data_IF_303199655176
#
_entry.id   IF_303199655176
#
_cell.length_a   1.000
_cell.length_b   1.000
_cell.length_c   1.000
_cell.angle_alpha   90.00
_cell.angle_beta   90.00
_cell.angle_gamma   90.00
#
_symmetry.space_group_name_H-M   'P 1'
#
loop_
_entity.id
_entity.type
_entity.pdbx_description
1 polymer ?
#
# COMPACT_ATOMS: atom_id res chain seq x y z
N UNK A 1 1.44 6.25 -43.66
CA UNK A 1 1.14 7.33 -42.67
C UNK A 1 0.94 8.26 -43.39
N UNK A 2 -0.67 8.95 -42.64
CA UNK A 2 -1.33 9.95 -44.17
C UNK A 2 -0.36 11.37 -43.07
N UNK A 3 -0.04 12.19 -44.74
CA UNK A 3 0.81 13.27 -43.95
C UNK A 3 -0.14 14.53 -43.31
N UNK A 4 -1.12 14.46 -44.09
CA UNK A 4 -2.33 15.47 -43.01
C UNK A 4 -2.23 14.80 -41.45
N UNK A 5 -2.07 13.71 -40.88
CA UNK A 5 -2.10 13.48 -39.55
C UNK A 5 -0.60 13.95 -38.73
N UNK A 6 0.18 14.22 -39.22
CA UNK A 6 2.02 14.59 -39.60
C UNK A 6 1.65 16.14 -39.11
N UNK A 7 0.82 17.02 -40.29
CA UNK A 7 0.72 18.12 -40.03
C UNK A 7 -0.09 18.64 -39.01
N UNK A 8 -1.17 17.96 -38.94
CA UNK A 8 -1.98 18.13 -37.49
C UNK A 8 -1.22 18.22 -35.91
N UNK A 9 -0.55 17.12 -36.04
CA UNK A 9 0.59 16.86 -34.88
C UNK A 9 1.41 17.90 -34.76
N UNK A 10 1.60 18.37 -35.67
CA UNK A 10 3.12 19.41 -35.31
C UNK A 10 1.68 20.55 -35.08
N UNK A 11 1.35 21.10 -35.58
CA UNK A 11 0.50 22.21 -35.34
C UNK A 11 -0.43 22.43 -34.03
N UNK A 12 -0.55 21.53 -33.19
CA UNK A 12 -0.76 21.75 -31.84
C UNK A 12 0.15 21.38 -30.86
N UNK A 13 1.26 20.92 -31.46
CA UNK A 13 2.58 21.05 -30.78
C UNK A 13 3.20 22.21 -30.10
N UNK A 14 2.97 23.18 -30.58
CA UNK A 14 3.24 24.80 -30.02
C UNK A 14 2.32 25.47 -28.96
N UNK A 15 1.19 24.52 -28.54
CA UNK A 15 0.28 25.22 -27.66
C UNK A 15 0.69 24.77 -26.40
N UNK A 16 1.13 23.87 -25.94
CA UNK A 16 1.59 23.43 -24.95
C UNK A 16 2.53 24.45 -23.76
N UNK A 17 1.54 24.87 -23.37
CA UNK A 17 2.11 25.69 -21.95
C UNK A 17 3.62 24.80 -21.51
N UNK A 18 4.58 25.63 -21.23
CA UNK A 18 5.76 24.74 -20.59
C UNK A 18 5.36 24.71 -18.92
N UNK A 19 5.36 23.53 -19.15
CA UNK A 19 4.66 23.20 -17.45
C UNK A 19 6.03 23.55 -16.76
N UNK A 20 5.87 24.41 -16.00
CA UNK A 20 6.94 25.10 -14.71
C UNK A 20 6.43 24.23 -13.55
N UNK A 21 6.95 23.18 -13.61
CA UNK A 21 7.52 22.30 -12.58
C UNK A 21 8.29 23.63 -11.51
N UNK A 22 7.44 23.70 -10.40
CA UNK A 22 8.67 24.29 -9.55
C UNK A 22 9.15 23.10 -8.40
N UNK A 23 10.25 23.59 -8.37
CA UNK A 23 10.80 22.66 -7.50
C UNK A 23 10.58 23.20 -5.97
N UNK A 24 10.75 24.04 -5.85
CA UNK A 24 9.94 24.29 -4.42
C UNK A 24 8.84 23.76 -3.97
N UNK A 25 7.75 23.24 -5.10
CA UNK A 25 6.37 22.86 -4.86
C UNK A 25 7.02 20.99 -4.66
N UNK A 26 8.05 20.60 -5.19
CA UNK A 26 8.39 19.42 -5.25
C UNK A 26 9.36 18.93 -4.24
N UNK A 27 9.76 20.06 -3.82
CA UNK A 27 10.84 19.97 -2.48
C UNK A 27 10.05 19.45 -1.44
N UNK A 28 8.56 20.82 -1.11
CA UNK A 28 8.17 21.08 -0.15
C UNK A 28 7.11 19.51 0.47
N UNK A 29 6.90 18.95 -0.94
CA UNK A 29 6.31 17.91 -0.90
C UNK A 29 6.70 16.76 -0.33
N UNK A 30 8.03 16.88 -1.31
CA UNK A 30 8.83 15.56 -0.33
C UNK A 30 9.32 16.16 1.22
N UNK A 31 9.41 16.88 1.51
CA UNK A 31 10.05 17.30 2.81
C UNK A 31 8.51 17.16 3.63
N UNK A 32 7.56 17.18 3.05
CA UNK A 32 5.92 17.00 4.31
C UNK A 32 6.40 15.31 4.30
N UNK A 33 6.61 14.44 3.48
CA UNK A 33 6.54 13.28 3.45
C UNK A 33 7.56 12.93 4.14
N UNK A 34 8.80 13.66 4.06
CA UNK A 34 10.20 13.07 4.91
C UNK A 34 9.42 13.43 6.66
N UNK A 35 9.26 14.52 6.90
CA UNK A 35 8.68 14.74 8.14
C UNK A 35 7.09 14.00 8.52
N UNK A 36 6.41 13.79 7.62
CA UNK A 36 5.65 12.52 8.22
C UNK A 36 6.20 11.03 8.36
N UNK A 37 7.05 10.74 7.65
CA UNK A 37 8.04 9.86 8.55
C UNK A 37 8.70 9.49 9.27
N UNK A 38 9.33 10.96 9.52
CA UNK A 38 10.41 11.05 11.13
C UNK A 38 9.33 11.43 12.26
N UNK A 39 8.04 11.77 12.08
CA UNK A 39 7.06 12.12 13.27
C UNK A 39 6.89 10.51 13.68
N UNK A 40 6.69 9.98 12.74
CA UNK A 40 6.33 8.16 13.06
C UNK A 40 7.81 7.62 13.61
N UNK A 41 8.79 8.04 13.62
CA UNK A 41 9.96 7.34 14.28
C UNK A 41 10.39 7.89 15.19
N UNK A 42 10.28 9.18 15.97
CA UNK A 42 10.06 9.92 16.32
C UNK A 42 9.46 9.50 18.19
N UNK A 43 8.78 8.91 17.90
CA UNK A 43 8.31 7.91 19.25
C UNK A 43 8.76 6.69 19.86
N UNK A 44 9.64 6.48 18.66
CA UNK A 44 10.39 4.75 18.89
C UNK A 44 11.62 4.64 19.65
N UNK A 45 12.08 5.95 20.10
CA UNK A 45 13.06 6.02 20.24
C UNK A 45 13.34 6.16 22.27
N UNK A 46 12.29 5.92 22.58
CA UNK A 46 12.59 5.32 24.25
C UNK A 46 12.40 3.85 24.48
N UNK A 47 13.12 3.19 23.71
CA UNK A 47 12.93 1.62 24.49
C UNK A 47 13.89 0.84 23.50
N UNK A 48 15.32 1.07 23.54
CA UNK A 48 16.28 0.47 23.23
C UNK A 48 17.31 0.41 24.36
N UNK A 49 17.04 -0.75 25.05
CA UNK A 49 17.60 -1.62 26.18
C UNK A 49 17.12 -2.79 26.60
N UNK A 50 17.92 -3.89 26.57
CA UNK A 50 17.51 -5.42 26.17
C UNK A 50 16.84 -6.05 24.85
N UNK A 51 18.28 -6.23 24.14
CA UNK A 51 18.12 -7.50 23.66
C UNK A 51 18.76 -8.93 24.08
N UNK A 52 17.87 -10.10 24.51
CA UNK A 52 17.84 -11.30 24.49
C UNK A 52 16.96 -12.03 24.64
N UNK A 53 16.45 -13.26 24.08
CA UNK A 53 15.35 -13.83 24.34
C UNK A 53 14.38 -14.42 22.92
N UNK A 54 14.72 -15.13 22.32
CA UNK A 54 13.43 -16.01 21.51
C UNK A 54 12.38 -17.01 22.43
N UNK A 55 11.37 -15.55 22.83
CA UNK A 55 10.55 -16.48 23.18
C UNK A 55 8.93 -16.13 22.33
N UNK A 56 7.92 -17.00 22.04
CA UNK A 56 6.81 -16.91 21.89
C UNK A 56 6.05 -17.23 23.31
N UNK A 57 5.85 -16.01 23.86
CA UNK A 57 4.76 -16.14 25.02
C UNK A 57 5.05 -14.90 25.64
N UNK A 58 4.27 -14.30 26.30
CA UNK A 58 3.67 -13.27 27.27
C UNK A 58 4.90 -13.22 28.37
N UNK A 59 5.57 -11.87 28.48
CA UNK A 59 6.69 -11.48 29.21
C UNK A 59 6.20 -10.64 30.39
N UNK A 60 6.89 -11.58 31.32
CA UNK A 60 6.50 -11.43 33.05
C UNK A 60 7.82 -10.34 33.51
N UNK A 61 7.32 -8.94 33.89
CA UNK A 61 7.94 -8.20 34.29
C UNK A 61 8.20 -8.27 35.54
N UNK A 62 8.80 -8.15 36.25
CA UNK A 62 9.19 -7.57 37.74
C UNK A 62 8.44 -6.61 38.29
N UNK A 63 7.23 -6.66 38.70
CA UNK A 63 7.20 -5.22 39.16
C UNK A 63 5.56 -4.79 38.49
N UNK A 64 5.50 -5.31 37.34
CA UNK A 64 4.52 -4.60 35.99
C UNK A 64 3.50 -5.56 35.67
N UNK A 65 3.60 -6.74 35.76
CA UNK A 65 3.03 -7.80 35.82
C UNK A 65 3.21 -8.38 34.24
N UNK A 66 2.27 -9.13 33.39
CA UNK A 66 2.33 -9.76 32.46
C UNK A 66 2.03 -8.42 31.02
N UNK A 67 2.92 -8.26 30.45
CA UNK A 67 2.64 -7.60 29.02
C UNK A 67 2.97 -8.17 27.45
N UNK A 68 1.64 -8.65 27.54
CA UNK A 68 1.24 -8.49 25.98
C UNK A 68 1.68 -7.71 25.00
N UNK A 69 2.62 -8.05 24.09
CA UNK A 69 3.22 -7.40 23.27
C UNK A 69 2.59 -7.42 22.07
N UNK A 70 1.80 -6.77 21.69
CA UNK A 70 1.17 -6.36 20.13
C UNK A 70 2.17 -6.12 19.03
N UNK A 71 2.27 -6.78 18.34
CA UNK A 71 2.97 -6.22 16.38
C UNK A 71 3.92 -6.89 16.10
N UNK A 72 4.21 -8.07 16.13
CA UNK A 72 5.57 -9.01 15.40
C UNK A 72 5.66 -8.45 13.67
N UNK A 73 4.81 -7.59 13.50
CA UNK A 73 5.14 -7.07 11.99
C UNK A 73 5.61 -5.85 12.13
N UNK A 74 5.59 -5.00 13.39
CA UNK A 74 6.70 -3.79 13.19
C UNK A 74 8.29 -4.38 13.68
N UNK A 75 8.04 -5.20 14.32
CA UNK A 75 9.65 -5.84 15.07
C UNK A 75 10.31 -6.28 14.05
N UNK A 76 9.92 -7.32 12.96
CA UNK A 76 10.52 -7.48 11.69
C UNK A 76 10.80 -6.51 10.71
N UNK A 77 10.10 -5.31 10.55
CA UNK A 77 10.65 -4.31 9.93
C UNK A 77 11.28 -3.43 10.36
N UNK A 78 11.73 -3.02 11.52
CA UNK A 78 12.89 -2.71 12.18
C UNK A 78 13.85 -3.09 12.39
N UNK A 79 13.80 -4.53 12.49
CA UNK A 79 15.17 -5.48 12.52
C UNK A 79 15.86 -5.79 11.55
N UNK A 80 15.79 -5.01 10.09
CA UNK A 80 16.17 -5.02 8.53
C UNK A 80 16.15 -6.53 8.37
N UNK A 81 14.74 -7.61 9.15
CA UNK A 81 14.61 -9.02 8.54
C UNK A 81 13.93 -8.71 7.23
N UNK A 82 13.78 -8.28 6.36
CA UNK A 82 13.27 -7.74 5.17
C UNK A 82 13.08 -9.96 4.80
N UNK A 83 11.93 -9.87 4.54
CA UNK A 83 11.48 -11.54 4.02
C UNK A 83 11.96 -11.98 2.76
N UNK A 84 12.82 -12.52 1.76
CA UNK A 84 12.99 -12.60 0.91
C UNK A 84 11.50 -12.69 -0.11
N UNK A 85 11.68 -12.26 -1.03
CA UNK A 85 10.63 -12.41 -2.03
C UNK A 85 9.86 -13.96 -1.89
N UNK A 86 8.10 -13.64 -1.84
CA UNK A 86 8.03 -15.16 -1.98
C UNK A 86 8.08 -15.99 -2.86
N UNK A 87 8.60 -17.02 -3.09
CA UNK A 87 8.68 -17.55 -4.24
C UNK A 87 7.16 -17.97 -5.25
N UNK A 88 7.22 -18.71 -6.55
CA UNK A 88 6.60 -18.88 -6.98
C UNK A 88 4.96 -19.24 -6.72
N UNK A 89 5.64 -20.58 -5.64
CA UNK A 89 4.13 -21.60 -5.55
C UNK A 89 3.34 -20.50 -4.33
N UNK A 90 4.67 -19.55 -3.51
CA UNK A 90 3.73 -18.85 -2.31
C UNK A 90 2.85 -18.13 -3.08
N UNK A 91 3.76 -17.23 -3.72
CA UNK A 91 2.91 -16.10 -4.31
C UNK A 91 1.39 -16.34 -5.36
N UNK A 92 1.43 -17.22 -5.98
CA UNK A 92 0.15 -18.20 -6.44
C UNK A 92 -0.98 -18.46 -5.10
N UNK A 93 -0.34 -18.75 -4.06
CA UNK A 93 -1.13 -19.36 -2.67
C UNK A 93 -1.74 -18.17 -2.74
N UNK A 94 -0.97 -16.65 -1.99
CA UNK A 94 -1.42 -15.70 -1.66
C UNK A 94 -2.29 -15.26 -2.48
N UNK A 95 -2.13 -14.52 -3.85
CA UNK A 95 -2.30 -13.83 -5.09
C UNK A 95 -4.26 -14.66 -4.76
N UNK A 96 -4.58 -16.20 -4.71
CA UNK A 96 -5.14 -16.87 -4.66
C UNK A 96 -6.39 -16.27 -3.08
N UNK A 97 -5.49 -16.32 -2.30
CA UNK A 97 -6.15 -15.73 -1.22
C UNK A 97 -7.15 -14.91 -1.03
N UNK A 98 -6.19 -13.27 -2.11
CA UNK A 98 -6.75 -11.93 -1.75
C UNK A 98 -8.15 -12.36 -2.46
N UNK A 99 -8.27 -12.93 -4.42
CA UNK A 99 -8.74 -12.75 -5.02
C UNK A 99 -10.28 -13.50 -4.54
N UNK A 100 -9.98 -14.63 -3.58
CA UNK A 100 -11.39 -15.31 -2.77
C UNK A 100 -11.52 -14.10 -1.11
N UNK A 101 -11.09 -13.88 -0.97
CA UNK A 101 -11.42 -13.61 0.59
C UNK A 101 -11.46 -12.10 0.82
N UNK A 102 -10.13 -11.09 -0.28
CA UNK A 102 -10.17 -9.63 -0.42
C UNK A 102 -10.96 -8.53 -1.27
N UNK A 103 -10.83 -9.36 -2.70
CA UNK A 103 -11.29 -8.74 -4.03
C UNK A 103 -12.65 -8.39 -3.93
N UNK A 104 -13.89 -9.68 -4.03
CA UNK A 104 -15.36 -9.20 -3.54
C UNK A 104 -15.53 -8.46 -2.18
N UNK A 105 -14.74 -7.89 -1.39
CA UNK A 105 -15.21 -6.84 -0.55
C UNK A 105 -14.58 -5.48 -0.90
N UNK A 106 -13.63 -5.12 -1.30
CA UNK A 106 -13.00 -4.20 -2.01
C UNK A 106 -13.99 -3.81 -3.48
N UNK A 107 -14.31 -4.50 -4.00
CA UNK A 107 -15.47 -4.68 -5.50
C UNK A 107 -16.96 -3.91 -4.63
N UNK A 108 -17.27 -4.97 -3.70
CA UNK A 108 -18.75 -4.24 -3.16
C UNK A 108 -18.84 -2.62 -2.58
N UNK A 109 -17.24 -2.58 -1.45
CA UNK A 109 -16.95 -1.10 -1.45
C UNK A 109 -16.81 -0.25 -2.26
N UNK A 110 -15.87 -0.47 -3.39
CA UNK A 110 -15.38 0.10 -4.38
C UNK A 110 -14.31 0.78 -3.74
N UNK A 111 -13.73 0.08 -2.73
CA UNK A 111 -12.86 0.34 -2.03
C UNK A 111 -11.18 1.11 -2.91
N UNK A 112 -10.65 2.31 -2.62
CA UNK A 112 -9.54 2.48 -3.67
C UNK A 112 -8.48 2.71 -3.05
N UNK A 113 -8.73 3.31 -1.90
CA UNK A 113 -7.48 3.41 -0.88
C UNK A 113 -7.75 1.90 0.39
N UNK A 114 -7.48 1.66 1.28
CA UNK A 114 -7.41 1.05 2.44
C UNK A 114 -5.81 1.11 3.78
N UNK A 115 -5.80 1.25 4.57
CA UNK A 115 -4.32 1.00 5.28
C UNK A 115 -4.57 0.40 6.58
N UNK A 116 -4.33 -0.62 6.78
CA UNK A 116 -4.29 -0.78 8.74
C UNK A 116 -3.04 -0.51 9.16
N UNK A 117 -3.44 0.64 9.71
CA UNK A 117 -2.10 1.77 10.82
C UNK A 117 -2.58 1.89 12.08
N UNK A 118 -1.56 3.07 12.97
CA UNK A 118 -2.19 4.00 13.21
C UNK A 118 -3.09 5.15 12.62
N UNK A 119 -3.10 5.29 11.69
CA UNK A 119 -3.49 6.15 10.53
C UNK A 119 -4.74 5.75 10.11
N UNK A 120 -5.10 4.41 10.31
CA UNK A 120 -6.29 3.55 9.59
C UNK A 120 -7.42 4.43 8.84
N UNK A 121 -7.09 4.18 7.30
CA UNK A 121 -7.47 4.68 6.23
C UNK A 121 -8.44 3.68 5.11
N UNK A 122 -9.42 4.50 5.15
CA UNK A 122 -10.20 3.96 4.26
C UNK A 122 -10.75 5.25 3.09
N UNK A 123 -10.67 5.13 1.97
CA UNK A 123 -10.91 5.61 0.66
C UNK A 123 -11.87 5.13 -0.20
N UNK A 124 -13.17 4.95 -0.72
CA UNK A 124 -14.24 4.38 -1.16
C UNK A 124 -15.27 5.11 -1.38
N UNK A 125 -16.55 4.61 -1.95
CA UNK A 125 -17.77 5.46 -2.78
C UNK A 125 -17.73 6.13 -2.05
N UNK A 126 -17.68 6.27 -0.19
CA UNK A 126 -18.92 7.06 0.82
C UNK A 126 -17.46 8.93 0.78
N UNK A 127 -16.51 8.54 0.35
CA UNK A 127 -15.59 9.75 0.70
C UNK A 127 -14.08 9.01 0.81
N UNK A 128 -13.72 9.89 2.09
CA UNK A 128 -11.86 9.73 2.52
C UNK A 128 -12.38 9.62 3.96
N UNK A 129 -12.10 8.50 5.05
CA UNK A 129 -12.31 8.47 5.97
C UNK A 129 -10.72 8.39 6.50
N UNK A 130 -10.83 8.33 7.61
CA UNK A 130 -9.42 8.07 8.81
C UNK A 130 -9.50 7.68 10.25
N UNK A 131 -8.71 7.81 11.25
CA UNK A 131 -8.97 7.69 12.60
C UNK A 131 -8.90 9.09 12.99
N UNK A 132 -8.18 9.69 12.47
CA UNK A 132 -8.17 10.88 13.19
C UNK A 132 -8.60 12.01 11.93
N UNK A 133 -9.18 11.85 10.93
CA UNK A 133 -9.55 12.78 10.11
C UNK A 133 -8.93 13.61 9.25
N UNK A 134 -7.80 13.67 9.39
CA UNK A 134 -6.65 14.27 9.20
C UNK A 134 -4.84 13.57 8.54
N UNK A 135 -5.40 11.90 8.99
CA UNK A 135 -4.26 11.46 8.07
C UNK A 135 -4.08 11.41 6.88
N UNK A 136 -4.22 11.37 6.09
CA UNK A 136 -3.93 11.39 4.43
C UNK A 136 -3.76 13.19 3.91
N UNK A 137 -4.83 13.81 4.59
CA UNK A 137 -4.44 15.89 3.95
C UNK A 137 -5.24 15.66 2.53
N UNK A 138 -6.09 14.73 2.28
CA UNK A 138 -6.61 14.54 1.03
C UNK A 138 -7.76 16.29 1.69
N UNK A 139 -8.41 16.83 0.66
CA UNK A 139 -9.57 17.43 0.95
C UNK A 139 -11.33 16.21 1.10
N UNK A 140 -11.82 17.10 1.99
CA UNK A 140 -13.30 16.02 2.78
C UNK A 140 -12.92 14.99 3.37
N UNK A 141 -11.15 15.09 3.81
CA UNK A 141 -11.56 13.60 4.57
C UNK A 141 -12.16 14.33 6.27
N UNK A 142 -12.29 12.89 6.94
CA UNK A 142 -13.62 12.51 7.92
C UNK A 142 -13.16 11.82 8.92
N UNK A 143 -13.12 11.92 10.16
CA UNK A 143 -13.15 11.25 10.97
C UNK A 143 -13.92 9.87 10.73
N UNK A 144 -14.00 8.26 11.02
CA UNK A 144 -14.90 7.27 10.39
C UNK A 144 -16.44 7.82 10.82
N UNK A 145 -17.20 7.99 10.57
CA UNK A 145 -18.42 7.79 11.22
C UNK A 145 -18.54 6.31 11.42
N UNK A 146 -20.35 5.37 11.90
CA UNK A 146 -20.17 4.45 12.14
C UNK A 146 -19.94 3.68 11.15
N UNK A 147 -21.11 3.65 10.36
CA UNK A 147 -20.78 3.08 8.83
C UNK A 147 -19.91 3.04 8.32
N UNK A 148 -18.77 3.97 7.90
CA UNK A 148 -17.44 3.95 7.28
C UNK A 148 -16.08 3.34 8.12
N UNK A 149 -16.42 3.01 9.78
CA UNK A 149 -15.80 2.21 10.43
C UNK A 149 -16.63 0.69 10.16
N UNK A 150 -17.33 0.34 10.23
CA UNK A 150 -17.98 -0.95 9.83
C UNK A 150 -17.51 -1.45 8.62
N UNK A 151 -17.74 -0.60 7.47
CA UNK A 151 -16.88 -0.92 6.29
C UNK A 151 -15.70 -0.95 5.97
N UNK A 152 -14.50 -0.45 6.93
CA UNK A 152 -13.24 -0.92 7.12
C UNK A 152 -13.02 -2.05 8.13
N UNK A 153 -13.72 -2.27 8.91
CA UNK A 153 -13.68 -3.48 9.74
C UNK A 153 -13.94 -4.87 9.14
N UNK A 154 -14.99 -4.22 7.96
CA UNK A 154 -15.22 -5.69 7.00
C UNK A 154 -13.99 -5.92 6.34
N UNK A 155 -13.21 -4.67 5.87
CA UNK A 155 -12.18 -5.27 4.34
C UNK A 155 -10.80 -5.50 5.11
N UNK A 156 -10.83 -5.07 6.76
CA UNK A 156 -9.71 -5.07 7.96
C UNK A 156 -9.70 -6.56 7.85
N UNK A 157 -11.31 -7.24 8.41
CA UNK A 157 -11.31 -8.59 8.36
C UNK A 157 -11.18 -9.63 7.49
N UNK A 158 -11.18 -9.26 6.23
CA UNK A 158 -11.28 -9.83 4.77
C UNK A 158 -9.91 -10.21 4.90
N UNK A 159 -9.10 -9.22 4.97
CA UNK A 159 -7.55 -8.96 4.40
C UNK A 159 -6.71 -9.98 5.67
N UNK A 160 -7.16 -10.18 6.99
CA UNK A 160 -6.84 -10.85 8.16
C UNK A 160 -7.40 -12.32 7.62
N UNK A 161 -8.42 -13.00 7.15
CA UNK A 161 -8.92 -14.00 7.18
C UNK A 161 -8.21 -14.68 5.80
N UNK A 162 -7.71 -13.68 4.79
CA UNK A 162 -6.82 -13.87 3.85
C UNK A 162 -5.47 -14.94 4.40
N UNK A 163 -4.86 -14.67 5.33
CA UNK A 163 -3.50 -14.50 6.03
C UNK A 163 -2.24 -13.88 5.08
N UNK A 164 -2.73 -13.25 4.09
CA UNK A 164 -1.76 -12.89 3.16
C UNK A 164 -0.97 -11.51 4.42
N UNK A 165 -0.22 -12.09 3.75
CA UNK A 165 0.58 -9.98 4.98
C UNK A 165 0.49 -9.12 3.44
N UNK A 166 -0.56 -8.80 3.87
CA UNK A 166 -0.60 -7.76 3.57
C UNK A 166 -1.57 -6.60 4.47
N UNK A 167 -1.37 -5.24 4.21
CA UNK A 167 -2.21 -4.29 5.40
C UNK A 167 -3.20 -3.13 4.86
N UNK A 168 -2.55 -3.21 3.44
CA UNK A 168 -2.89 -1.82 2.50
C UNK A 168 -3.36 -2.22 1.12
N UNK A 169 -3.96 -1.77 0.96
CA UNK A 169 -4.62 -1.39 -0.72
C UNK A 169 -4.12 -0.44 -0.85
N UNK A 170 -3.31 0.21 -1.91
CA UNK A 170 -2.56 1.28 -1.93
C UNK A 170 -3.62 2.11 -3.51
N UNK A 171 -3.61 1.59 -4.16
CA UNK A 171 -4.76 1.56 -5.12
C UNK A 171 -6.03 0.67 -5.88
N UNK A 172 -6.82 1.25 -6.41
CA UNK A 172 -7.76 0.41 -7.30
C UNK A 172 -8.67 1.18 -8.21
N UNK A 173 -9.02 0.28 -9.57
CA UNK A 173 -9.63 0.98 -10.37
C UNK A 173 -10.87 0.37 -10.35
N UNK A 174 -11.99 0.76 -10.63
CA UNK A 174 -13.43 0.12 -11.10
C UNK A 174 -13.59 0.22 -12.36
N UNK A 175 -14.98 -0.55 -13.06
CA UNK A 175 -15.32 -0.50 -14.28
C UNK A 175 -16.52 0.40 -13.67
N UNK A 176 -17.63 0.96 -15.15
CA UNK A 176 -18.70 1.36 -14.72
C UNK A 176 -19.90 0.48 -13.89
N UNK A 177 -19.63 -0.91 -14.43
CA UNK A 177 -20.23 -1.99 -13.70
C UNK A 177 -19.63 -2.48 -12.35
N UNK A 178 -19.10 -1.86 -11.54
CA UNK A 178 -18.24 -1.51 -10.62
C UNK A 178 -17.16 -3.24 -10.13
N UNK A 179 -16.73 -3.63 -11.81
CA UNK A 179 -16.12 -4.28 -11.34
C UNK A 179 -14.39 -4.15 -11.55
N UNK A 180 -13.85 -4.54 -10.73
CA UNK A 180 -12.59 -4.56 -10.36
C UNK A 180 -11.38 -4.42 -11.49
N UNK A 181 -11.31 -3.49 -12.49
CA UNK A 181 -9.93 -3.10 -13.44
C UNK A 181 -8.35 -3.14 -13.03
N UNK A 182 -8.06 -2.58 -11.87
CA UNK A 182 -6.54 -2.75 -11.44
C UNK A 182 -7.03 -2.85 -10.01
N UNK A 183 -6.12 -3.56 -9.17
CA UNK A 183 -6.37 -3.68 -7.20
C UNK A 183 -4.83 -3.58 -6.98
N UNK A 184 -4.04 -2.67 -6.17
CA UNK A 184 -2.70 -3.12 -5.89
C UNK A 184 -2.50 -3.05 -4.88
N UNK A 185 -2.07 -3.77 -4.26
CA UNK A 185 -2.29 -4.77 -2.45
C UNK A 185 -0.37 -4.60 -2.31
N UNK A 186 -0.26 -3.73 -1.20
CA UNK A 186 1.02 -3.73 -0.56
C UNK A 186 1.56 -4.90 0.05
N UNK A 187 2.49 -5.60 -0.10
CA UNK A 187 2.83 -6.86 0.83
C UNK A 187 3.66 -6.17 1.93
N UNK A 188 3.54 -6.87 2.98
CA UNK A 188 4.25 -6.23 4.99
C UNK A 188 5.46 -7.27 4.38
N UNK A 189 6.92 -6.48 4.35
CA UNK A 189 7.98 -7.18 4.99
C UNK A 189 8.90 -7.50 3.94
N UNK A 190 8.24 -6.37 2.77
CA UNK A 190 9.79 -5.54 1.74
C UNK A 190 10.76 -4.59 2.39
N UNK A 191 11.92 -5.16 2.48
CA UNK A 191 12.63 -4.51 3.15
C UNK A 191 12.47 -2.86 3.54
N UNK A 192 13.30 -1.77 3.84
CA UNK A 192 12.93 -0.50 4.02
C UNK A 192 13.80 -0.09 1.94
N UNK A 193 14.33 -0.43 1.51
CA UNK A 193 15.05 -0.76 0.25
C UNK A 193 13.91 -0.74 -0.70
N UNK A 194 12.91 -1.85 -0.60
CA UNK A 194 12.23 -2.57 -1.31
C UNK A 194 10.55 -2.70 -1.18
N UNK A 195 9.70 -2.30 -1.75
CA UNK A 195 8.44 -2.79 -2.27
C UNK A 195 8.04 -3.46 -2.77
N UNK A 196 7.35 -4.77 -2.29
CA UNK A 196 6.83 -5.43 -2.95
C UNK A 196 5.11 -6.21 -2.50
N UNK A 197 4.79 -6.03 -3.82
CA UNK A 197 3.41 -5.97 -4.09
C UNK A 197 2.30 -6.52 -4.90
N UNK A 198 1.05 -7.50 -4.92
CA UNK A 198 0.21 -8.20 -5.36
C UNK A 198 -0.71 -6.89 -6.47
N UNK A 199 -0.68 -7.18 -7.52
CA UNK A 199 -1.41 -6.48 -8.34
C UNK A 199 -2.48 -7.22 -9.47
N UNK A 200 -3.58 -6.92 -8.99
CA UNK A 200 -4.69 -7.76 -10.07
C UNK A 200 -4.79 -6.38 -11.14
N UNK A 201 -4.53 -7.15 -12.54
CA UNK A 201 -4.82 -6.76 -14.04
C UNK A 201 -5.22 -7.70 -14.67
N UNK A 202 -6.38 -7.90 -15.13
CA UNK A 202 -6.45 -9.30 -16.15
C UNK A 202 -6.31 -8.66 -17.43
N UNK A 203 -6.50 -7.57 -17.70
CA UNK A 203 -6.57 -6.98 -19.21
C UNK A 203 -5.17 -6.52 -19.74
N UNK A 204 -4.13 -6.54 -18.82
CA UNK A 204 -2.99 -6.32 -19.27
C UNK A 204 -1.95 -6.17 -17.78
N UNK A 205 -0.42 -6.40 -18.39
CA UNK A 205 0.36 -6.40 -17.23
C UNK A 205 0.62 -5.28 -17.20
N UNK A 206 1.05 -5.29 -15.59
CA UNK A 206 1.04 -3.59 -15.27
C UNK A 206 2.20 -3.20 -15.59
N UNK A 207 2.40 -1.55 -15.60
CA UNK A 207 3.84 -1.11 -15.97
C UNK A 207 4.34 -0.65 -14.75
N UNK A 208 5.92 -1.34 -15.00
CA UNK A 208 6.69 -1.07 -13.36
C UNK A 208 6.80 -0.03 -13.34
N UNK A 209 7.03 1.34 -12.69
CA UNK A 209 7.75 2.54 -12.61
C UNK A 209 9.59 2.19 -12.60
N UNK A 210 9.96 3.10 -13.14
CA UNK A 210 11.54 2.80 -12.79
C UNK A 210 11.68 3.88 -12.23
N UNK A 211 12.32 3.73 -10.86
CA UNK A 211 13.01 3.81 -9.95
C UNK A 211 14.28 4.62 -10.11
N UNK A 212 15.18 5.77 -9.14
CA UNK A 212 15.47 6.26 -9.18
C UNK A 212 17.26 5.15 -9.03
N UNK A 213 16.64 4.08 -8.06
CA UNK A 213 17.81 3.01 -7.72
C UNK A 213 17.63 1.82 -8.33
N UNK A 214 16.74 1.75 -9.90
CA UNK A 214 17.19 0.68 -11.00
C UNK A 214 15.19 0.29 -11.10
N UNK A 215 15.39 -0.50 -12.71
CA UNK A 215 14.19 -0.85 -12.91
C UNK A 215 13.36 -2.17 -11.88
N UNK A 216 11.91 -1.95 -11.49
CA UNK A 216 11.45 -2.87 -10.55
C UNK A 216 11.19 -4.40 -11.63
N UNK A 217 10.64 -5.08 -11.03
CA UNK A 217 10.71 -6.55 -11.65
C UNK A 217 8.88 -6.95 -11.64
N UNK A 218 8.30 -7.80 -12.73
CA UNK A 218 6.95 -8.01 -12.96
C UNK A 218 6.97 -9.60 -12.93
N UNK A 219 6.48 -10.26 -12.77
CA UNK A 219 6.26 -11.83 -12.84
C UNK A 219 4.55 -12.22 -12.54
N UNK A 220 4.37 -13.07 -13.51
CA UNK A 220 2.82 -13.40 -12.81
C UNK A 220 2.37 -13.98 -11.56
N UNK A 221 1.31 -13.76 -11.35
CA UNK A 221 1.36 -14.78 -9.83
C UNK A 221 0.34 -15.32 -9.83
N UNK A 222 0.23 -16.38 -9.91
CA UNK A 222 -1.21 -17.78 -10.20
C UNK A 222 -2.22 -17.75 -11.07
N UNK A 223 -3.23 -17.09 -11.20
CA UNK A 223 -4.33 -17.40 -11.72
C UNK A 223 -4.13 -16.18 -13.13
N UNK A 224 -4.81 -15.73 -13.99
CA UNK A 224 -5.16 -15.03 -15.09
C UNK A 224 -5.34 -13.32 -14.59
N UNK A 225 -4.59 -12.56 -14.28
CA UNK A 225 -4.87 -11.54 -14.00
C UNK A 225 -3.69 -10.99 -12.93
N UNK A 226 -3.04 -12.18 -12.16
CA UNK A 226 -2.41 -11.37 -11.14
C UNK A 226 -0.65 -11.45 -11.18
N UNK A 227 -0.44 -10.65 -11.04
CA UNK A 227 1.04 -9.64 -10.77
C UNK A 227 1.79 -9.97 -9.56
N UNK A 228 2.56 -10.43 -9.43
CA UNK A 228 3.87 -10.15 -8.34
C UNK A 228 4.74 -8.90 -8.99
N UNK A 229 4.88 -7.64 -8.21
CA UNK A 229 5.74 -6.50 -8.36
C UNK A 229 6.46 -6.07 -7.46
N UNK A 230 7.84 -5.78 -7.42
CA UNK A 230 9.12 -5.59 -6.76
C UNK A 230 9.46 -4.30 -7.65
N UNK A 231 9.78 -3.42 -6.57
CA UNK A 231 10.12 -2.22 -6.84
C UNK A 231 11.62 -1.76 -5.64
N UNK A 232 12.47 -1.44 -6.01
CA UNK A 232 13.73 -0.22 -5.45
C UNK A 232 13.00 0.35 -4.86
N UNK A 233 13.60 0.11 -3.34
CA UNK A 233 12.40 1.64 -2.55
C UNK A 233 13.37 3.07 -2.45
N UNK A 234 12.45 3.84 -2.64
CA UNK A 234 12.95 5.41 -2.85
C UNK A 234 13.71 5.93 -1.52
#
# INVERSE_FOLDING_TARGET
MNEAVVARLRDGAHDVPPARVDPGAVLDSARRALRRRRRLQSCAAVAVVLLAGTLTGPVHLPGIGTVAVPGSATVRRIAGLGGDAPGPAATARETARLERAVLPVAQELQATWFERSSCSILVYRRGVFSASGTCTGRPGERRFDSTARTDFERLAEAVRRSGVPTDELADATYAPDGSVRTAVFLRAGGGIDQEDSYVYSPSAQPQVPRTALGPGTVTPAGTTGWWFVRTPGD
#
